data_IF_822592610135
#
_entry.id   IF_822592610135
#
_cell.length_a   1.000
_cell.length_b   1.000
_cell.length_c   1.000
_cell.angle_alpha   90.00
_cell.angle_beta   90.00
_cell.angle_gamma   90.00
#
_symmetry.space_group_name_H-M   'P 1'
#
loop_
_entity.id
_entity.type
_entity.pdbx_description
1 polymer ?
#
# COMPACT_ATOMS: atom_id res chain seq x y z
N UNK A 1 -27.27 2.53 5.37
CA UNK A 1 -25.60 2.30 5.25
C UNK A 1 -25.08 0.83 4.98
N UNK A 2 -24.45 0.57 3.87
CA UNK A 2 -23.99 -0.83 3.27
C UNK A 2 -22.41 -0.54 3.94
N UNK A 3 -22.27 -0.98 4.16
CA UNK A 3 -20.21 -1.06 4.89
C UNK A 3 -19.77 -1.71 4.35
N UNK A 4 -18.37 -1.21 3.70
CA UNK A 4 -17.27 -2.10 3.10
C UNK A 4 -17.31 -3.45 3.86
N UNK A 5 -17.52 -4.00 3.46
CA UNK A 5 -17.34 -5.78 4.22
C UNK A 5 -16.54 -6.19 4.29
N UNK A 6 -15.57 -5.94 5.17
CA UNK A 6 -13.94 -6.46 5.00
C UNK A 6 -14.49 -7.66 6.40
N UNK A 7 -13.89 -8.35 5.84
CA UNK A 7 -13.97 -10.03 6.68
C UNK A 7 -13.49 -9.60 8.38
N UNK A 8 -14.59 -9.64 9.19
CA UNK A 8 -14.13 -9.68 10.54
C UNK A 8 -12.52 -10.66 10.98
N UNK A 9 -12.20 -11.62 10.49
CA UNK A 9 -10.86 -12.12 10.29
C UNK A 9 -9.49 -11.67 9.77
N UNK A 10 -9.90 -10.95 8.69
CA UNK A 10 -8.95 -10.18 7.80
C UNK A 10 -8.32 -9.70 8.59
N UNK A 11 -8.18 -8.50 9.77
CA UNK A 11 -7.21 -7.90 10.81
C UNK A 11 -6.51 -8.70 11.71
N UNK A 12 -7.29 -9.61 12.27
CA UNK A 12 -6.72 -10.06 12.93
C UNK A 12 -5.64 -11.50 12.24
N UNK A 13 -6.43 -12.02 11.47
CA UNK A 13 -4.84 -13.00 10.83
C UNK A 13 -3.54 -11.99 10.04
N UNK A 14 -3.91 -10.69 9.72
CA UNK A 14 -3.07 -10.25 9.20
C UNK A 14 -1.62 -9.93 10.53
N UNK A 15 -2.72 -9.20 11.88
CA UNK A 15 -2.19 -9.21 12.80
C UNK A 15 -1.08 -10.37 13.46
N UNK A 16 -1.68 -11.24 13.96
CA UNK A 16 -0.91 -12.49 13.86
C UNK A 16 0.31 -12.56 13.33
N UNK A 17 0.16 -13.11 11.74
CA UNK A 17 1.35 -12.77 11.29
C UNK A 17 2.13 -11.86 11.13
N UNK A 18 1.78 -10.90 11.40
CA UNK A 18 3.05 -9.69 12.03
C UNK A 18 3.39 -9.61 13.48
N UNK A 19 2.74 -10.32 14.35
CA UNK A 19 3.49 -10.54 15.54
C UNK A 19 4.11 -11.80 15.37
N UNK A 20 4.73 -12.49 14.38
CA UNK A 20 5.63 -14.07 14.30
C UNK A 20 6.49 -13.07 13.76
N UNK A 21 6.83 -12.18 12.89
CA UNK A 21 7.69 -11.44 12.06
C UNK A 21 8.65 -10.31 13.46
N UNK A 22 8.08 -10.10 13.99
CA UNK A 22 8.43 -8.62 14.93
C UNK A 22 9.38 -8.99 15.43
N UNK A 23 10.28 -8.62 15.47
CA UNK A 23 12.12 -9.04 15.93
C UNK A 23 12.79 -9.70 15.15
N UNK A 24 11.82 -10.60 14.22
CA UNK A 24 12.65 -11.56 13.55
C UNK A 24 12.88 -11.27 11.87
N UNK A 25 11.95 -10.36 11.31
CA UNK A 25 12.23 -9.95 10.57
C UNK A 25 13.44 -8.64 10.03
N UNK A 26 14.46 -8.75 9.67
CA UNK A 26 15.58 -7.74 9.54
C UNK A 26 15.66 -7.00 7.92
N UNK A 27 15.14 -7.59 7.15
CA UNK A 27 14.85 -6.57 5.80
C UNK A 27 14.34 -5.44 6.03
N UNK A 28 14.56 -4.15 4.91
CA UNK A 28 14.04 -3.26 4.84
C UNK A 28 12.41 -3.34 4.22
N UNK A 29 11.89 -2.00 4.59
CA UNK A 29 10.15 -2.00 4.36
C UNK A 29 10.44 -1.77 2.66
N UNK A 30 11.91 -1.76 2.00
CA UNK A 30 11.97 -1.81 0.58
C UNK A 30 12.10 -3.14 0.08
N UNK A 31 12.74 -3.59 0.93
CA UNK A 31 12.93 -5.08 0.68
C UNK A 31 11.46 -6.10 0.47
N UNK A 32 10.70 -5.87 1.75
CA UNK A 32 9.39 -6.14 1.74
C UNK A 32 8.35 -6.16 0.52
N UNK A 33 8.96 -4.70 -0.14
CA UNK A 33 7.47 -3.91 -0.60
C UNK A 33 8.45 -5.06 -2.10
N UNK A 34 8.98 -5.41 -2.31
CA UNK A 34 9.81 -5.55 -3.38
C UNK A 34 9.38 -7.46 -3.48
N UNK A 35 9.76 -8.09 -2.36
CA UNK A 35 8.87 -9.59 -2.20
C UNK A 35 7.28 -9.30 -2.25
N UNK A 36 7.11 -8.34 -1.86
CA UNK A 36 5.50 -8.59 -2.18
C UNK A 36 5.05 -8.06 -3.49
N UNK A 37 6.05 -7.32 -4.05
CA UNK A 37 6.07 -7.26 -5.85
C UNK A 37 6.11 -8.39 -6.55
N UNK A 38 6.58 -9.04 -6.21
CA UNK A 38 7.18 -10.53 -6.83
C UNK A 38 5.74 -11.53 -6.50
N UNK A 39 5.22 -11.26 -4.90
CA UNK A 39 4.19 -12.25 -4.77
C UNK A 39 2.50 -11.78 -6.03
N UNK A 40 2.52 -10.31 -5.99
CA UNK A 40 1.29 -9.37 -6.52
C UNK A 40 1.63 -9.98 -7.95
N UNK A 41 2.70 -9.72 -8.62
CA UNK A 41 3.11 -10.05 -10.12
C UNK A 41 2.39 -11.80 -10.14
N UNK A 42 2.96 -12.60 -9.84
CA UNK A 42 2.70 -14.32 -8.73
C UNK A 42 1.32 -14.53 -9.00
N UNK A 43 0.62 -13.94 -8.53
CA UNK A 43 -0.85 -14.21 -7.94
C UNK A 43 -2.14 -13.04 -8.53
N UNK A 44 -2.13 -12.17 -9.70
CA UNK A 44 -2.84 -11.44 -10.00
C UNK A 44 -3.44 -11.68 -10.96
N UNK A 45 -3.25 -12.64 -11.54
CA UNK A 45 -4.64 -13.28 -12.62
C UNK A 45 -5.54 -14.15 -11.64
N UNK A 46 -5.25 -14.29 -10.32
CA UNK A 46 -6.30 -14.72 -9.37
C UNK A 46 -7.51 -13.68 -9.04
N UNK A 47 -8.50 -13.78 -8.31
CA UNK A 47 -9.35 -13.28 -8.05
C UNK A 47 -9.13 -12.34 -6.85
N UNK A 48 -9.17 -11.05 -6.30
CA UNK A 48 -8.95 -10.58 -5.50
C UNK A 48 -9.68 -10.93 -4.07
N UNK A 49 -9.25 -11.42 -2.89
CA UNK A 49 -9.71 -11.45 -1.56
C UNK A 49 -9.15 -11.38 -0.79
N UNK A 50 -9.63 -10.67 0.72
CA UNK A 50 -8.53 -11.04 1.84
C UNK A 50 -8.15 -11.65 2.34
N UNK A 51 -8.37 -13.30 1.86
CA UNK A 51 -7.42 -14.03 2.83
C UNK A 51 -6.19 -14.26 1.42
N UNK A 52 -5.96 -13.79 0.38
CA UNK A 52 -4.83 -13.60 -0.89
C UNK A 52 -4.40 -12.61 -0.25
N UNK A 53 -4.67 -11.53 0.47
CA UNK A 53 -3.95 -10.04 0.24
C UNK A 53 -3.35 -10.72 1.97
N UNK A 54 -3.68 -11.05 2.80
CA UNK A 54 -3.15 -11.84 4.13
C UNK A 54 -2.17 -12.87 3.91
N UNK A 55 -2.81 -13.47 2.49
CA UNK A 55 -1.51 -15.21 2.40
C UNK A 55 0.01 -13.68 1.85
N UNK A 56 -0.30 -13.02 1.00
CA UNK A 56 0.60 -12.31 0.38
C UNK A 56 1.58 -11.47 1.35
N UNK A 57 1.07 -10.85 2.41
CA UNK A 57 1.40 -9.99 3.14
C UNK A 57 2.30 -10.87 4.04
N UNK A 58 1.67 -11.96 4.22
CA UNK A 58 2.75 -13.00 5.11
C UNK A 58 3.54 -13.65 4.24
N UNK A 59 3.91 -13.78 3.14
CA UNK A 59 4.62 -14.89 2.54
C UNK A 59 5.69 -13.83 2.00
N UNK A 60 5.31 -12.20 2.00
CA UNK A 60 6.64 -11.13 2.29
C UNK A 60 7.78 -11.25 2.44
N UNK A 61 7.83 -11.52 3.85
CA UNK A 61 8.62 -11.63 4.89
C UNK A 61 9.47 -12.84 5.00
N UNK A 62 8.66 -13.52 3.35
CA UNK A 62 9.48 -14.91 3.86
C UNK A 62 10.83 -15.34 2.52
N UNK A 63 10.29 -14.58 1.74
CA UNK A 63 10.62 -15.17 0.39
C UNK A 63 12.04 -13.66 -0.22
N UNK A 64 12.88 -14.38 -1.12
CA UNK A 64 13.98 -13.28 -1.08
C UNK A 64 13.34 -12.06 -2.39
N UNK A 65 13.22 -10.95 -1.94
CA UNK A 65 13.02 -10.03 -2.45
C UNK A 65 13.94 -9.83 -4.23
N UNK A 66 12.82 -9.27 -5.31
CA UNK A 66 13.15 -8.83 -6.27
C UNK A 66 14.51 -8.42 -7.06
N UNK A 67 15.28 -8.31 -7.33
CA UNK A 67 16.25 -7.28 -7.68
C UNK A 67 15.59 -5.67 -8.00
N UNK A 68 16.18 -4.59 -7.88
CA UNK A 68 15.91 -3.73 -8.10
C UNK A 68 15.58 -2.86 -9.07
N UNK A 69 14.49 -2.87 -10.13
CA UNK A 69 14.71 -2.43 -11.24
C UNK A 69 14.70 -0.63 -11.46
N UNK A 70 15.72 -0.50 -12.37
CA UNK A 70 15.73 0.86 -12.74
C UNK A 70 14.63 1.52 -13.51
N UNK A 71 13.77 0.77 -14.17
CA UNK A 71 12.29 1.38 -14.28
C UNK A 71 11.87 2.04 -13.78
N UNK A 72 11.46 1.02 -12.50
CA UNK A 72 10.73 2.06 -11.72
C UNK A 72 10.76 2.79 -10.88
N UNK A 73 12.28 3.47 -11.21
CA UNK A 73 11.96 5.18 -11.06
C UNK A 73 11.83 6.12 -11.99
N UNK A 74 10.64 5.59 -12.70
CA UNK A 74 9.41 6.47 -13.76
C UNK A 74 8.63 6.77 -12.43
N UNK A 75 8.68 5.57 -11.65
CA UNK A 75 6.96 5.64 -10.87
C UNK A 75 7.88 6.91 -9.64
N UNK A 76 7.43 8.00 -9.79
CA UNK A 76 7.83 9.68 -8.75
C UNK A 76 6.66 10.30 -8.15
N UNK A 77 5.59 9.62 -8.15
CA UNK A 77 4.40 10.63 -7.45
C UNK A 77 3.30 9.31 -7.40
N UNK A 78 2.59 9.46 -6.13
CA UNK A 78 1.38 8.57 -6.08
C UNK A 78 0.28 8.58 -7.01
N UNK A 79 -0.50 7.72 -7.51
CA UNK A 79 -1.86 7.98 -8.25
C UNK A 79 -3.08 8.53 -7.14
N UNK A 80 -3.79 10.02 -7.62
CA UNK A 80 -5.05 9.99 -6.63
C UNK A 80 -5.97 9.15 -7.58
N UNK A 81 -6.64 8.75 -7.18
CA UNK A 81 -7.81 7.92 -7.92
C UNK A 81 -9.24 8.25 -6.83
N UNK A 82 -10.47 7.98 -7.56
CA UNK A 82 -11.72 7.63 -6.77
C UNK A 82 -12.78 6.79 -7.60
N UNK A 83 -13.55 6.17 -7.28
CA UNK A 83 -14.56 5.51 -7.39
C UNK A 83 -16.06 6.51 -7.86
N UNK A 84 -16.54 6.33 -8.84
CA UNK A 84 -17.58 6.90 -9.74
C UNK A 84 -18.11 5.64 -10.53
N UNK A 85 -19.70 5.95 -10.78
CA UNK A 85 -20.48 5.09 -11.77
C UNK A 85 -19.99 3.64 -11.58
N UNK A 86 -19.46 2.93 -10.55
CA UNK A 86 -18.89 1.61 -10.71
C UNK A 86 -17.62 1.60 -11.40
N UNK A 87 -16.81 2.72 -11.59
CA UNK A 87 -15.44 2.88 -11.96
C UNK A 87 -14.53 3.76 -11.39
N UNK A 88 -13.16 2.98 -11.48
CA UNK A 88 -11.77 3.73 -10.83
C UNK A 88 -11.86 4.90 -12.19
N UNK A 89 -11.45 5.87 -11.22
CA UNK A 89 -10.76 7.32 -12.34
C UNK A 89 -9.46 7.36 -11.68
N UNK A 90 -8.54 8.16 -12.40
CA UNK A 90 -7.68 8.59 -11.89
C UNK A 90 -8.03 10.40 -11.92
N UNK A 91 -7.43 10.61 -11.32
CA UNK A 91 -7.59 12.26 -10.81
C UNK A 91 -6.14 12.83 -10.21
N UNK A 92 -6.13 14.70 -10.86
CA UNK A 92 -5.51 15.23 -10.32
C UNK A 92 -5.74 16.46 -9.63
N UNK A 93 -5.16 17.38 -8.76
CA UNK A 93 -5.23 18.24 -8.16
C UNK A 93 -5.24 19.71 -9.63
N UNK A 94 -5.51 20.22 -10.44
CA UNK A 94 -5.28 21.81 -10.85
C UNK A 94 -5.53 22.82 -10.15
N UNK A 95 -5.03 23.25 -9.15
CA UNK A 95 -5.19 24.54 -8.34
C UNK A 95 -5.95 24.17 -7.42
N UNK A 96 -7.40 24.59 -7.26
CA UNK A 96 -8.16 23.99 -6.39
C UNK A 96 -9.24 22.96 -6.61
N UNK A 97 -8.96 22.69 -7.50
CA UNK A 97 -10.18 21.57 -8.45
C UNK A 97 -9.39 20.26 -8.44
N UNK A 98 -10.65 19.58 -8.35
CA UNK A 98 -10.10 17.72 -8.46
C UNK A 98 -10.56 17.59 -9.92
N UNK A 99 -9.61 17.39 -11.32
CA UNK A 99 -9.75 17.35 -12.68
C UNK A 99 -9.83 15.53 -12.59
N UNK A 100 -10.17 14.99 -13.45
CA UNK A 100 -10.55 13.80 -13.78
C UNK A 100 -9.35 13.43 -15.00
N UNK A 101 -8.57 12.92 -14.79
CA UNK A 101 -7.70 12.31 -16.03
C UNK A 101 -7.55 11.40 -16.40
N UNK A 102 -8.41 10.28 -16.35
CA UNK A 102 -8.49 8.99 -17.34
C UNK A 102 -9.87 8.30 -16.56
N UNK A 103 -10.61 7.40 -17.44
CA UNK A 103 -11.81 6.77 -16.76
C UNK A 103 -11.33 5.66 -17.24
N UNK A 104 -12.59 4.65 -16.28
CA UNK A 104 -12.27 2.98 -16.19
C UNK A 104 -10.99 3.02 -16.23
N UNK A 105 -10.22 3.26 -15.11
CA UNK A 105 -9.35 2.68 -14.89
C UNK A 105 -9.48 1.36 -14.18
N UNK A 106 -8.43 0.21 -14.61
CA UNK A 106 -8.26 -1.04 -13.89
C UNK A 106 -7.67 -0.81 -12.34
N UNK A 107 -8.73 -1.76 -10.89
CA UNK A 107 -7.85 -1.57 -10.22
C UNK A 107 -6.55 -2.25 -9.75
N UNK A 108 -6.10 -2.84 -10.63
CA UNK A 108 -4.68 -3.72 -10.94
C UNK A 108 -3.65 -2.87 -11.20
N UNK A 109 -3.63 -2.02 -11.98
CA UNK A 109 -3.21 -1.01 -12.11
C UNK A 109 -2.73 0.14 -11.25
N UNK A 110 -3.88 0.78 -11.01
CA UNK A 110 -3.76 1.59 -9.37
C UNK A 110 -2.70 0.50 -8.40
N UNK A 111 -2.60 -0.29 -8.21
CA UNK A 111 -1.84 -1.32 -6.88
C UNK A 111 -0.99 -1.18 -7.79
N UNK A 112 -0.10 -1.42 -8.63
CA UNK A 112 0.94 -1.68 -9.23
C UNK A 112 1.53 -0.25 -9.09
N UNK A 113 0.50 0.79 -9.64
CA UNK A 113 1.43 2.19 -9.56
C UNK A 113 1.94 2.68 -8.12
N UNK A 114 1.11 2.01 -7.13
CA UNK A 114 1.11 2.54 -6.03
C UNK A 114 2.29 1.58 -5.20
N UNK A 115 2.47 0.18 -5.85
CA UNK A 115 3.62 -0.18 -4.88
C UNK A 115 4.64 0.36 -5.71
N UNK A 116 5.08 0.32 -6.70
CA UNK A 116 6.10 0.57 -8.03
C UNK A 116 6.90 1.98 -7.13
N UNK A 117 6.00 3.09 -7.26
CA UNK A 117 5.91 4.84 -6.52
C UNK A 117 6.60 4.11 -5.47
N UNK A 118 5.82 3.31 -4.49
CA UNK A 118 6.38 3.11 -2.71
C UNK A 118 8.46 2.89 -3.00
N UNK A 119 8.09 1.44 -3.43
CA UNK A 119 9.58 0.49 -4.28
C UNK A 119 10.10 1.96 -4.58
N UNK A 120 9.85 2.59 -5.10
CA UNK A 120 11.16 3.98 -6.46
C UNK A 120 11.15 4.51 -4.92
N UNK A 121 10.82 5.10 -4.64
CA UNK A 121 10.11 6.26 -3.47
C UNK A 121 11.26 5.98 -2.27
N UNK A 122 11.43 4.76 -1.55
CA UNK A 122 11.95 4.21 -0.56
C UNK A 122 13.23 4.03 -1.10
N UNK A 123 13.55 3.74 -2.21
CA UNK A 123 15.22 3.37 -2.51
C UNK A 123 16.00 4.69 -2.55
N UNK A 124 14.71 6.05 -3.03
CA UNK A 124 15.41 7.05 -3.10
C UNK A 124 15.91 7.73 -1.59
N UNK A 125 15.70 7.27 -0.46
CA UNK A 125 15.45 7.96 0.64
C UNK A 125 16.73 7.05 1.18
N UNK A 126 17.52 8.00 1.55
CA UNK A 126 19.50 7.62 1.50
C UNK A 126 19.37 7.09 3.20
N UNK A 127 20.41 6.24 3.88
CA UNK A 127 20.54 5.54 4.93
C UNK A 127 20.34 7.10 5.83
N UNK A 128 20.91 8.37 5.74
CA UNK A 128 21.06 9.39 6.32
C UNK A 128 20.31 10.02 6.55
N UNK A 129 19.02 10.13 5.82
CA UNK A 129 17.57 10.25 6.24
C UNK A 129 16.54 9.27 7.13
N UNK A 130 17.49 8.34 7.44
CA UNK A 130 16.73 7.79 8.10
C UNK A 130 17.34 7.35 9.37
N UNK A 131 18.22 7.98 9.63
CA UNK A 131 18.83 8.50 11.09
C UNK A 131 18.76 9.84 11.78
N UNK A 132 17.39 10.70 11.07
CA UNK A 132 17.48 11.79 11.25
C UNK A 132 16.45 11.72 12.59
N UNK A 133 16.76 12.23 13.91
CA UNK A 133 16.00 11.85 15.33
C UNK A 133 14.55 12.65 15.24
N UNK A 134 14.41 13.34 14.16
CA UNK A 134 12.97 14.47 13.94
C UNK A 134 12.36 13.43 13.23
N UNK A 135 11.94 11.91 12.86
CA UNK A 135 11.49 11.05 12.15
C UNK A 135 10.38 11.26 12.31
N UNK A 136 9.73 10.98 14.07
CA UNK A 136 8.42 10.87 14.59
C UNK A 136 7.33 11.84 14.26
N UNK A 137 7.91 13.27 13.11
CA UNK A 137 6.71 14.05 12.86
C UNK A 137 6.45 13.67 10.93
N UNK A 138 7.08 12.48 10.73
CA UNK A 138 6.90 12.15 8.88
C UNK A 138 8.69 12.36 8.72
N UNK A 139 9.06 11.74 8.08
CA UNK A 139 10.47 12.25 6.72
C UNK A 139 9.77 12.24 5.35
N UNK A 140 10.46 13.34 4.79
CA UNK A 140 9.80 13.69 3.63
C UNK A 140 10.59 12.89 2.61
N UNK A 141 10.04 11.78 1.98
CA UNK A 141 11.00 11.66 0.73
C UNK A 141 11.72 12.40 -0.54
N UNK A 142 12.63 12.24 -0.91
CA UNK A 142 13.69 13.10 -2.16
C UNK A 142 12.78 13.76 -2.78
N UNK A 143 11.63 12.61 -3.26
CA UNK A 143 10.46 13.30 -4.45
C UNK A 143 8.97 14.20 -3.71
N UNK A 144 9.70 14.76 -2.33
CA UNK A 144 8.59 15.81 -1.45
C UNK A 144 7.24 15.18 -0.75
N UNK A 145 7.48 13.60 -0.99
CA UNK A 145 6.14 13.00 -0.37
C UNK A 145 6.61 12.51 1.02
N UNK A 146 5.64 12.49 2.24
CA UNK A 146 5.79 12.02 3.62
C UNK A 146 5.50 10.69 3.69
N UNK A 147 6.20 9.94 4.27
CA UNK A 147 6.61 8.75 5.10
C UNK A 147 6.53 8.78 7.05
N UNK A 148 5.74 8.18 7.32
CA UNK A 148 5.61 7.95 8.46
C UNK A 148 5.64 6.62 8.83
N UNK A 149 5.94 5.35 8.18
CA UNK A 149 6.44 3.86 8.73
C UNK A 149 7.48 3.43 7.71
N UNK A 150 8.78 3.28 8.26
CA UNK A 150 9.72 2.70 7.12
C UNK A 150 10.74 1.28 8.06
N UNK A 151 9.69 1.09 9.27
CA UNK A 151 10.01 -0.78 9.48
C UNK A 151 8.63 -1.34 8.70
N UNK A 152 8.84 -2.43 8.41
CA UNK A 152 7.81 -3.52 7.38
C UNK A 152 6.80 -3.97 8.43
N UNK A 153 6.98 -3.94 9.51
CA UNK A 153 5.80 -4.16 10.26
C UNK A 153 5.20 -3.30 10.84
N UNK A 154 5.59 -2.20 11.29
CA UNK A 154 4.65 -0.99 11.58
C UNK A 154 4.23 -0.08 10.02
N UNK A 155 4.59 -0.21 9.26
CA UNK A 155 4.16 -0.09 8.08
C UNK A 155 2.41 -1.11 7.76
N UNK A 156 2.84 -2.19 7.84
CA UNK A 156 1.40 -3.06 7.51
C UNK A 156 0.60 -3.24 8.58
N UNK A 157 1.15 -2.58 9.86
CA UNK A 157 0.03 -2.81 11.27
C UNK A 157 -0.66 -1.50 10.89
N UNK A 158 -0.07 -0.56 10.72
CA UNK A 158 -0.95 0.95 10.49
C UNK A 158 -1.46 0.73 8.91
N UNK A 159 -0.77 -0.03 8.23
CA UNK A 159 -2.11 -0.06 6.87
C UNK A 159 -3.24 -0.69 7.25
N UNK A 160 -2.81 -2.13 7.57
CA UNK A 160 -4.33 -2.36 8.13
C UNK A 160 -5.09 -2.17 9.27
N UNK A 161 -4.86 -1.36 10.31
CA UNK A 161 -5.91 -0.91 11.38
C UNK A 161 -6.36 0.40 10.17
N UNK A 162 -5.51 1.38 9.95
CA UNK A 162 -6.10 2.71 8.80
C UNK A 162 -7.30 2.36 8.25
N UNK A 163 -6.88 0.88 7.45
CA UNK A 163 -7.84 0.18 6.60
C UNK A 163 -9.56 -0.13 7.15
N UNK A 164 -9.27 -0.45 8.30
CA UNK A 164 -10.17 -1.21 9.23
C UNK A 164 -10.96 0.47 9.83
N UNK A 165 -10.35 1.45 10.07
CA UNK A 165 -11.02 2.93 10.61
C UNK A 165 -11.46 3.60 9.31
N UNK A 166 -11.05 3.43 8.46
CA UNK A 166 -11.57 3.78 7.02
C UNK A 166 -12.75 3.16 6.68
N UNK A 167 -12.80 2.00 6.62
CA UNK A 167 -14.25 1.22 6.54
C UNK A 167 -15.22 1.70 7.23
N UNK A 168 -14.91 1.91 8.56
CA UNK A 168 -16.11 2.82 9.35
C UNK A 168 -16.64 3.87 9.41
N UNK A 169 -15.96 4.79 8.48
CA UNK A 169 -16.67 6.23 7.79
C UNK A 169 -16.75 6.32 6.69
N UNK A 170 -16.30 5.28 5.31
CA UNK A 170 -16.47 5.15 4.25
C UNK A 170 -17.87 3.89 4.34
N UNK A 171 -19.70 4.55 4.26
CA UNK A 171 -20.42 4.19 3.34
C UNK A 171 -20.12 3.99 2.27
N UNK A 172 -19.83 3.67 1.33
CA UNK A 172 -20.51 3.20 0.33
C UNK A 172 -20.62 1.66 -0.27
N UNK A 173 -21.53 1.45 -0.74
CA UNK A 173 -22.08 -0.04 -1.36
C UNK A 173 -21.20 -0.76 -2.24
N UNK A 174 -20.47 -1.60 -1.61
CA UNK A 174 -19.42 -1.75 -2.29
C UNK A 174 -19.40 -4.04 -1.72
N UNK A 175 -19.74 -4.44 -2.58
CA UNK A 175 -20.28 -6.10 -2.09
C UNK A 175 -18.88 -6.85 -3.15
N UNK A 176 -17.47 -6.75 -2.62
CA UNK A 176 -16.33 -7.56 -3.06
C UNK A 176 -15.35 -7.04 -2.40
N UNK A 177 -14.21 -7.73 -2.67
CA UNK A 177 -12.71 -7.56 -2.76
C UNK A 177 -12.35 -7.30 -3.91
N UNK A 178 -11.42 -5.90 -4.46
CA UNK A 178 -10.66 -5.70 -5.28
C UNK A 178 -9.38 -5.70 -5.27
N UNK A 179 -8.35 -5.27 -6.18
CA UNK A 179 -7.16 -4.46 -6.09
C UNK A 179 -7.08 -3.54 -5.19
N UNK A 180 -7.78 -2.63 -5.09
CA UNK A 180 -7.94 -1.22 -4.77
C UNK A 180 -7.80 -1.59 -2.92
N UNK A 181 -8.05 -2.55 -2.56
CA UNK A 181 -7.73 -3.19 -1.20
C UNK A 181 -7.11 -3.07 -0.66
N UNK A 182 -6.15 -3.39 -1.65
CA UNK A 182 -4.44 -3.99 -1.43
C UNK A 182 -3.84 -2.71 -1.50
N UNK A 183 -4.36 -1.71 -3.00
CA UNK A 183 -3.67 -0.39 -2.72
C UNK A 183 -3.85 0.61 -1.88
N UNK A 184 -5.06 0.66 -1.40
CA UNK A 184 -5.72 1.49 0.07
C UNK A 184 -4.85 1.08 1.08
N UNK A 185 -4.55 0.02 1.71
CA UNK A 185 -3.80 -0.69 2.84
C UNK A 185 -2.40 -0.17 2.73
N UNK A 186 -1.69 -0.07 1.46
CA UNK A 186 -0.53 0.19 0.86
C UNK A 186 -0.11 1.13 1.25
N UNK A 187 -1.21 2.52 0.67
CA UNK A 187 -1.13 4.09 0.77
C UNK A 187 -1.22 4.60 2.39
N UNK A 188 -2.23 3.23 3.31
CA UNK A 188 -1.98 3.63 4.58
C UNK A 188 -1.40 3.69 5.29
N UNK A 189 -0.70 2.07 4.77
CA UNK A 189 1.20 1.52 5.98
C UNK A 189 1.89 2.95 5.85
N UNK A 190 1.85 3.82 4.81
CA UNK A 190 2.79 4.72 4.17
C UNK A 190 2.24 6.43 5.02
N UNK A 191 1.20 6.38 5.37
CA UNK A 191 0.52 7.43 5.42
C UNK A 191 -0.49 7.59 7.04
N UNK A 192 -0.62 6.50 7.85
CA UNK A 192 -1.10 6.05 9.08
C UNK A 192 0.04 6.47 10.10
N UNK A 193 -0.64 7.30 11.01
CA UNK A 193 -0.02 7.52 11.98
C UNK A 193 -0.43 6.35 13.70
#
# INVERSE_FOLDING_TARGET
MKQKNIPKAFRPSVLASLEQFSGIYHGSLEECLRALWVLIEKYHYLQPSYNLFAQMLEEAFQIVPATFDEAWLAYNQPLSWSYRDGKYALETLQGREVVVIEQDVDDFRILKHTILFQIADLYRVRENQLQNEQRYLSVQSPTGHSWYNFDAVAYLNCGVNGLIDNARDEAQEFDGCDWIELASLLELGRLYE
#
